data_IF_582918845235
#
_entry.id   IF_582918845235
#
_cell.length_a   1.000
_cell.length_b   1.000
_cell.length_c   1.000
_cell.angle_alpha   90.00
_cell.angle_beta   90.00
_cell.angle_gamma   90.00
#
_symmetry.space_group_name_H-M   'P 1'
#
loop_
_entity.id
_entity.type
_entity.pdbx_description
1 polymer ?
#
# COMPACT_ATOMS: atom_id res chain seq x y z
N UNK A 1 36.01 -19.02 -11.01
CA UNK A 1 36.20 -20.17 -10.96
C UNK A 1 34.89 -20.53 -11.38
N UNK A 2 34.11 -21.64 -12.29
CA UNK A 2 33.24 -22.69 -12.99
C UNK A 2 33.11 -23.44 -11.61
N UNK A 3 32.02 -23.81 -11.16
CA UNK A 3 31.81 -24.85 -10.11
C UNK A 3 31.42 -25.90 -11.00
N UNK A 4 32.14 -27.24 -11.64
CA UNK A 4 31.19 -28.12 -12.21
C UNK A 4 30.57 -28.58 -11.20
N UNK A 5 29.28 -29.10 -12.00
CA UNK A 5 27.90 -29.47 -10.80
C UNK A 5 27.63 -30.83 -11.44
N UNK A 6 27.70 -31.81 -10.63
CA UNK A 6 27.46 -33.48 -10.77
C UNK A 6 25.78 -33.24 -10.75
N UNK A 7 25.99 -33.77 -12.20
CA UNK A 7 24.61 -34.26 -12.45
C UNK A 7 23.51 -35.17 -11.44
N UNK A 8 22.22 -35.19 -10.86
CA UNK A 8 22.04 -35.96 -10.25
C UNK A 8 22.19 -37.05 -11.03
N UNK A 9 22.46 -38.47 -10.42
CA UNK A 9 22.65 -39.80 -10.88
C UNK A 9 20.96 -40.49 -10.63
N UNK A 10 20.86 -41.45 -11.27
CA UNK A 10 19.76 -42.06 -10.90
C UNK A 10 19.58 -42.96 -9.35
N UNK A 11 20.78 -43.20 -9.13
CA UNK A 11 20.62 -43.34 -7.52
C UNK A 11 20.41 -42.65 -7.05
N UNK A 12 20.47 -41.36 -7.18
CA UNK A 12 20.18 -39.87 -5.95
C UNK A 12 18.84 -39.92 -6.20
N UNK A 13 17.88 -40.06 -7.31
CA UNK A 13 16.16 -39.75 -7.38
C UNK A 13 15.94 -41.21 -6.98
N UNK A 14 16.33 -42.38 -7.17
CA UNK A 14 15.79 -43.34 -6.15
C UNK A 14 16.04 -43.27 -4.65
N UNK A 15 16.92 -42.65 -4.16
CA UNK A 15 17.13 -42.50 -2.99
C UNK A 15 16.62 -41.56 -2.29
N UNK A 16 15.88 -40.56 -3.16
CA UNK A 16 15.12 -39.62 -2.70
C UNK A 16 13.68 -40.23 -2.22
N UNK A 17 13.22 -41.15 -3.60
CA UNK A 17 11.66 -41.72 -3.42
C UNK A 17 11.57 -42.42 -2.06
N UNK A 18 12.78 -42.99 -2.04
CA UNK A 18 12.75 -44.15 -0.52
C UNK A 18 12.72 -43.67 0.37
N UNK A 19 13.61 -41.94 0.80
CA UNK A 19 13.34 -41.10 2.22
C UNK A 19 12.16 -40.93 2.45
N UNK A 20 11.09 -40.38 1.12
CA UNK A 20 9.87 -39.56 1.58
C UNK A 20 9.07 -41.17 1.96
N UNK A 21 8.89 -41.85 1.24
CA UNK A 21 8.34 -43.17 1.72
C UNK A 21 8.59 -44.00 2.84
N UNK A 22 10.11 -43.56 3.58
CA UNK A 22 10.22 -44.16 5.21
C UNK A 22 9.81 -42.78 6.24
N UNK A 23 9.76 -41.67 5.60
CA UNK A 23 9.05 -40.57 6.40
C UNK A 23 7.74 -40.40 6.83
N UNK A 24 7.06 -41.02 5.81
CA UNK A 24 5.69 -40.74 6.19
C UNK A 24 4.84 -42.08 6.63
N UNK A 25 5.93 -43.13 7.00
CA UNK A 25 5.39 -44.27 7.49
C UNK A 25 6.57 -44.93 9.38
N UNK A 26 7.60 -44.19 8.95
CA UNK A 26 8.34 -44.73 9.96
C UNK A 26 8.50 -43.57 11.26
N UNK A 27 8.01 -42.31 11.06
CA UNK A 27 8.29 -40.90 11.74
C UNK A 27 7.33 -39.95 11.69
N UNK A 28 6.02 -40.88 12.40
CA UNK A 28 4.79 -39.71 13.02
C UNK A 28 5.42 -39.40 14.09
N UNK A 29 5.45 -37.77 14.72
CA UNK A 29 5.98 -36.68 15.65
C UNK A 29 4.92 -37.04 16.72
N UNK A 30 5.13 -37.52 17.90
CA UNK A 30 4.24 -36.92 18.93
C UNK A 30 4.19 -35.57 19.62
N UNK A 31 3.19 -35.15 19.97
CA UNK A 31 3.13 -33.73 19.58
C UNK A 31 3.40 -32.83 20.81
N UNK A 32 4.34 -33.58 21.90
CA UNK A 32 4.45 -32.54 23.03
C UNK A 32 6.20 -32.60 23.06
N UNK A 33 6.47 -33.27 21.74
CA UNK A 33 8.07 -32.87 21.79
C UNK A 33 8.81 -31.71 21.64
N UNK A 34 9.61 -31.12 22.42
CA UNK A 34 10.42 -29.99 21.92
C UNK A 34 11.37 -30.13 20.77
N UNK A 35 11.11 -29.69 19.78
CA UNK A 35 12.21 -29.02 18.42
C UNK A 35 13.23 -28.87 18.36
N UNK A 36 14.72 -29.41 18.10
CA UNK A 36 15.40 -29.13 18.37
C UNK A 36 16.70 -28.35 17.23
N UNK A 37 16.09 -27.54 15.85
CA UNK A 37 16.79 -27.46 15.04
C UNK A 37 16.73 -25.95 15.32
N UNK A 38 17.59 -25.75 15.52
CA UNK A 38 18.95 -24.52 15.42
C UNK A 38 19.60 -24.85 14.09
N UNK A 39 19.47 -23.62 13.66
CA UNK A 39 19.98 -23.89 11.57
C UNK A 39 18.96 -23.74 11.03
N UNK A 40 18.29 -23.43 10.08
CA UNK A 40 18.12 -23.64 9.15
C UNK A 40 19.17 -23.45 8.01
N UNK A 41 19.28 -24.05 7.09
CA UNK A 41 20.17 -23.92 6.25
C UNK A 41 18.78 -23.42 5.21
N UNK A 42 19.13 -22.15 5.13
CA UNK A 42 17.53 -21.42 3.81
C UNK A 42 18.46 -22.02 2.62
N UNK A 43 17.43 -23.16 1.95
CA UNK A 43 17.64 -23.30 0.36
C UNK A 43 17.34 -22.72 -0.08
N UNK A 44 17.70 -21.51 -0.76
CA UNK A 44 17.21 -20.27 -1.40
C UNK A 44 17.12 -21.18 -2.54
N UNK A 45 15.66 -20.67 -2.76
CA UNK A 45 15.17 -21.18 -3.82
C UNK A 45 15.74 -20.61 -4.83
N UNK A 46 15.29 -21.16 -6.33
CA UNK A 46 16.11 -20.48 -7.37
C UNK A 46 15.32 -18.79 -7.27
N UNK A 47 16.13 -17.79 -8.14
CA UNK A 47 15.92 -16.83 -7.91
C UNK A 47 14.30 -16.45 -8.59
N UNK A 48 13.93 -17.08 -9.87
CA UNK A 48 12.87 -17.09 -10.41
C UNK A 48 11.64 -17.46 -9.72
N UNK A 49 11.94 -18.60 -9.03
CA UNK A 49 10.90 -19.19 -8.14
C UNK A 49 10.26 -18.30 -6.94
N UNK A 50 11.56 -17.58 -6.43
CA UNK A 50 11.21 -16.39 -5.56
C UNK A 50 10.46 -15.20 -5.89
N UNK A 51 10.94 -14.55 -7.19
CA UNK A 51 9.77 -13.52 -8.07
C UNK A 51 8.95 -14.33 -8.32
N UNK A 52 8.55 -15.38 -9.00
CA UNK A 52 7.19 -15.53 -9.81
C UNK A 52 6.40 -15.82 -8.35
N UNK A 53 6.70 -15.70 -6.95
CA UNK A 53 5.80 -15.81 -5.61
C UNK A 53 6.01 -14.79 -5.24
N UNK A 54 7.00 -13.99 -5.29
CA UNK A 54 6.57 -12.62 -4.81
C UNK A 54 5.37 -12.17 -5.94
N UNK A 55 5.72 -12.16 -7.36
CA UNK A 55 4.15 -11.76 -8.47
C UNK A 55 3.17 -12.34 -7.90
N UNK A 56 3.19 -13.48 -7.58
CA UNK A 56 2.00 -14.29 -7.62
C UNK A 56 1.24 -13.54 -6.05
N UNK A 57 1.73 -13.55 -4.78
CA UNK A 57 1.20 -12.80 -3.93
C UNK A 57 0.88 -10.92 -4.21
N UNK A 58 1.50 -10.55 -4.69
CA UNK A 58 1.28 -9.26 -5.03
C UNK A 58 -0.22 -9.32 -5.70
N UNK A 59 -0.04 -10.02 -7.20
CA UNK A 59 -1.42 -10.21 -7.63
C UNK A 59 -2.25 -10.51 -7.03
N UNK A 60 -2.58 -11.25 -6.09
CA UNK A 60 -3.27 -11.66 -5.04
C UNK A 60 -3.63 -10.66 -3.89
N UNK A 61 -2.46 -10.05 -3.83
CA UNK A 61 -3.12 -8.89 -2.17
C UNK A 61 -4.19 -7.62 -3.11
N UNK A 62 -3.69 -7.58 -4.31
CA UNK A 62 -4.37 -6.29 -4.97
C UNK A 62 -5.73 -6.85 -5.53
N UNK A 63 -6.17 -8.03 -5.83
CA UNK A 63 -7.50 -8.39 -6.00
C UNK A 63 -8.19 -8.99 -5.04
N UNK A 64 -7.26 -9.20 -4.05
CA UNK A 64 -8.44 -9.16 -2.65
C UNK A 64 -8.30 -7.33 -2.30
N UNK A 65 -7.72 -6.66 -2.39
CA UNK A 65 -7.88 -5.32 -1.89
C UNK A 65 -9.26 -4.74 -2.72
N UNK A 66 -9.27 -5.32 -4.57
CA UNK A 66 -10.09 -5.07 -5.55
C UNK A 66 -11.57 -5.42 -4.86
N UNK A 67 -11.68 -6.48 -4.62
CA UNK A 67 -12.69 -7.06 -3.70
C UNK A 67 -13.05 -6.30 -2.53
N UNK A 68 -12.61 -6.55 -1.70
CA UNK A 68 -12.90 -5.74 -0.64
C UNK A 68 -13.13 -3.69 -0.90
N UNK A 69 -12.64 -3.53 -2.06
CA UNK A 69 -12.79 -2.06 -2.24
C UNK A 69 -12.07 -0.77 -1.84
N UNK A 70 -11.07 -1.56 -0.96
CA UNK A 70 -10.33 -0.65 0.23
C UNK A 70 -9.73 0.44 -0.88
N UNK A 71 -10.00 1.70 -0.04
CA UNK A 71 -9.13 3.04 -0.28
C UNK A 71 -7.98 2.86 0.00
N UNK A 72 -7.34 3.62 -1.69
CA UNK A 72 -6.14 4.03 -0.97
C UNK A 72 -5.73 5.09 -0.31
N UNK A 73 -4.71 5.38 0.46
CA UNK A 73 -4.13 6.27 1.10
C UNK A 73 -4.57 7.89 0.19
N UNK A 74 -4.20 7.96 -1.20
CA UNK A 74 -4.36 8.82 -1.83
C UNK A 74 -5.95 9.13 -2.26
N UNK A 75 -6.77 8.19 -2.68
CA UNK A 75 -7.99 8.42 -2.81
C UNK A 75 -9.22 8.73 -1.08
N UNK A 76 -8.47 8.29 0.23
CA UNK A 76 -9.25 9.03 1.24
C UNK A 76 -8.46 10.37 1.56
N UNK A 77 -6.95 10.57 1.01
CA UNK A 77 -6.37 12.02 1.12
C UNK A 77 -7.43 12.88 0.24
N UNK A 78 -7.98 12.42 -0.46
CA UNK A 78 -8.74 13.34 -1.75
C UNK A 78 -10.19 13.10 -1.31
N UNK A 79 -10.73 12.38 -0.85
CA UNK A 79 -12.16 12.19 -0.34
C UNK A 79 -12.05 13.46 1.13
N UNK A 80 -11.11 13.49 2.11
CA UNK A 80 -11.14 14.79 3.08
C UNK A 80 -10.51 15.96 2.30
N UNK A 81 -9.71 15.67 1.32
CA UNK A 81 -9.59 17.64 0.67
C UNK A 81 -11.41 17.85 0.37
N UNK A 82 -12.07 16.92 -0.54
CA UNK A 82 -13.34 17.31 -1.17
C UNK A 82 -14.14 17.57 0.11
N UNK A 83 -14.59 16.45 0.78
CA UNK A 83 -14.96 17.18 2.43
C UNK A 83 -15.29 18.70 2.62
N UNK A 84 -13.63 18.89 2.97
CA UNK A 84 -13.10 19.81 3.75
C UNK A 84 -13.58 21.11 2.82
N UNK A 85 -13.61 21.19 1.33
CA UNK A 85 -13.44 22.06 0.28
C UNK A 85 -15.44 22.13 0.16
N UNK A 86 -16.04 21.42 0.30
CA UNK A 86 -17.46 21.05 -0.04
C UNK A 86 -18.53 21.31 1.39
N UNK A 87 -17.26 21.75 2.41
CA UNK A 87 -18.26 21.53 4.20
C UNK A 87 -18.63 23.21 3.62
N UNK A 88 -20.09 23.22 4.38
CA UNK A 88 -20.64 24.39 4.41
C UNK A 88 -20.16 25.10 5.81
N UNK A 89 -19.31 25.87 6.23
CA UNK A 89 -19.06 26.78 7.29
C UNK A 89 -20.22 27.02 8.14
N UNK A 90 -21.57 26.62 8.23
CA UNK A 90 -23.09 27.08 8.74
C UNK A 90 -22.48 26.02 10.17
N UNK A 91 -22.02 25.04 10.36
CA UNK A 91 -21.76 23.97 11.74
C UNK A 91 -20.01 24.51 11.84
N UNK A 92 -19.50 25.18 12.82
CA UNK A 92 -18.59 25.21 13.66
C UNK A 92 -18.02 23.53 14.02
N UNK A 93 -16.47 23.12 12.52
CA UNK A 93 -15.49 22.53 13.14
C UNK A 93 -15.32 22.13 14.40
N UNK A 94 -14.99 21.16 14.86
CA UNK A 94 -14.79 20.30 16.13
C UNK A 94 -13.19 21.28 16.32
N UNK A 95 -12.24 21.41 17.69
CA UNK A 95 -11.13 21.17 17.83
C UNK A 95 -10.46 20.17 17.18
N UNK A 96 -10.98 18.79 17.14
CA UNK A 96 -10.13 17.70 16.91
C UNK A 96 -9.91 17.66 14.90
N UNK A 97 -11.01 18.67 14.34
CA UNK A 97 -10.89 19.19 13.15
C UNK A 97 -10.04 19.67 12.72
N UNK A 98 -9.63 20.66 13.47
CA UNK A 98 -8.61 22.02 13.06
C UNK A 98 -7.25 21.23 13.50
N UNK A 99 -7.35 20.63 14.26
CA UNK A 99 -5.96 19.59 15.28
C UNK A 99 -5.57 18.51 13.55
N UNK A 100 -6.85 17.91 13.07
CA UNK A 100 -6.30 17.42 12.19
C UNK A 100 -5.86 18.12 10.84
N UNK A 101 -6.39 19.11 10.29
CA UNK A 101 -6.06 19.88 9.51
C UNK A 101 -4.76 20.63 9.62
N UNK A 102 -4.54 21.47 11.21
CA UNK A 102 -3.17 21.55 11.25
C UNK A 102 -1.94 20.78 11.73
N UNK A 103 -2.52 19.58 11.56
CA UNK A 103 -1.00 18.60 11.51
C UNK A 103 -0.98 18.24 10.07
N UNK A 104 -1.79 18.14 9.30
CA UNK A 104 -1.76 17.50 7.63
C UNK A 104 -0.69 18.66 7.28
N UNK A 105 -1.61 20.18 7.50
CA UNK A 105 -0.38 21.46 6.76
C UNK A 105 1.21 21.34 7.71
N UNK A 106 1.15 21.36 8.69
CA UNK A 106 2.60 20.91 9.63
C UNK A 106 3.49 19.62 8.68
N UNK A 107 2.50 18.91 8.23
CA UNK A 107 3.40 17.38 7.72
C UNK A 107 4.02 18.19 6.18
N UNK A 108 2.54 19.16 5.40
CA UNK A 108 3.25 19.38 3.98
C UNK A 108 4.37 20.23 4.18
N UNK A 109 4.67 21.23 5.21
CA UNK A 109 5.62 22.04 5.31
C UNK A 109 6.66 21.47 5.59
N UNK A 110 6.80 20.50 6.45
CA UNK A 110 8.17 19.46 7.32
C UNK A 110 8.47 18.92 5.52
N UNK A 111 7.91 18.72 4.48
CA UNK A 111 7.92 18.15 3.33
C UNK A 111 8.09 19.46 1.89
N UNK A 112 8.24 20.45 2.86
CA UNK A 112 9.30 21.39 1.77
C UNK A 112 7.62 22.51 0.80
N UNK A 113 6.54 22.20 1.65
CA UNK A 113 5.59 22.55 0.74
C UNK A 113 4.97 23.56 1.45
N UNK A 114 4.65 24.94 0.31
CA UNK A 114 3.94 26.55 0.73
C UNK A 114 2.40 26.11 1.29
N UNK A 115 2.31 26.20 2.91
CA UNK A 115 1.01 26.23 3.42
C UNK A 115 -0.01 26.90 2.67
N UNK A 116 0.42 28.25 2.04
CA UNK A 116 0.10 29.22 1.34
C UNK A 116 -0.57 28.88 0.03
N UNK A 117 0.26 28.32 -0.45
CA UNK A 117 -0.24 27.42 -1.89
C UNK A 117 -1.32 26.36 -1.61
N UNK A 118 -1.24 25.21 -0.49
CA UNK A 118 -1.88 25.01 -0.07
C UNK A 118 -2.99 25.00 0.48
N UNK A 119 -3.67 25.96 1.02
CA UNK A 119 -4.57 26.86 1.07
C UNK A 119 -5.53 27.19 -0.19
N UNK A 120 -4.31 27.51 -1.06
CA UNK A 120 -4.73 28.75 -2.38
C UNK A 120 -5.67 27.07 -2.98
N UNK A 121 -4.96 25.68 -3.04
CA UNK A 121 -5.39 24.85 -3.66
C UNK A 121 -6.65 24.17 -3.39
N UNK A 122 -7.07 24.37 -2.10
CA UNK A 122 -8.06 24.19 -1.33
C UNK A 122 -8.85 24.97 -1.51
N UNK A 123 -9.06 26.59 -1.98
CA UNK A 123 -9.41 27.72 -2.72
C UNK A 123 -10.05 27.29 -3.98
N UNK A 124 -9.20 26.92 -4.75
CA UNK A 124 -9.63 26.37 -6.18
C UNK A 124 -10.17 25.14 -6.58
N UNK A 125 -10.06 24.30 -5.38
CA UNK A 125 -11.01 23.03 -5.75
C UNK A 125 -12.35 23.00 -5.15
N UNK A 126 -12.38 24.30 -4.25
CA UNK A 126 -13.94 24.57 -3.78
C UNK A 126 -14.68 25.42 -4.98
N UNK A 127 -13.64 26.12 -5.51
CA UNK A 127 -13.99 27.04 -6.75
C UNK A 127 -14.95 26.15 -7.65
N UNK A 128 -14.47 25.01 -7.64
CA UNK A 128 -14.75 23.84 -8.66
C UNK A 128 -15.80 23.00 -8.75
N UNK A 129 -16.10 22.99 -7.27
CA UNK A 129 -16.80 21.74 -6.59
C UNK A 129 -17.93 21.82 -6.13
N UNK A 130 -18.27 23.39 -5.78
CA UNK A 130 -19.70 24.39 -5.25
C UNK A 130 -19.77 25.42 -6.01
N UNK A 131 -21.17 25.56 -6.16
CA UNK A 131 -21.72 26.40 -7.16
C UNK A 131 -22.02 27.55 -6.61
N UNK A 132 -21.29 28.67 -7.27
CA UNK A 132 -21.17 30.28 -6.67
C UNK A 132 -22.59 30.62 -6.04
N UNK A 133 -23.76 30.02 -6.40
CA UNK A 133 -25.21 30.43 -5.53
C UNK A 133 -24.58 30.07 -4.17
N UNK A 134 -24.38 29.15 -3.76
CA UNK A 134 -24.03 27.98 -2.70
C UNK A 134 -22.82 29.11 -1.80
N UNK A 135 -22.16 30.13 -2.36
CA UNK A 135 -20.86 30.86 -1.75
C UNK A 135 -21.12 32.36 -1.86
N UNK A 136 -22.20 33.20 -2.03
CA UNK A 136 -22.33 34.50 -2.10
C UNK A 136 -21.16 35.51 -1.60
N UNK A 137 -21.01 35.18 -0.55
CA UNK A 137 -19.99 36.38 0.12
C UNK A 137 -18.45 35.70 -0.43
N UNK A 138 -18.02 34.48 -0.71
CA UNK A 138 -16.76 33.94 -1.22
C UNK A 138 -16.16 35.09 -2.43
N UNK A 139 -14.93 35.79 -2.42
CA UNK A 139 -14.48 36.10 -3.31
C UNK A 139 -13.95 35.09 -4.23
N UNK A 140 -14.18 35.23 -5.30
CA UNK A 140 -13.53 33.80 -6.69
C UNK A 140 -12.13 34.12 -7.52
N UNK A 141 -10.93 33.29 -6.74
CA UNK A 141 -9.74 33.55 -8.05
C UNK A 141 -10.12 33.39 -9.27
N UNK A 142 -9.46 34.35 -9.89
CA UNK A 142 -9.47 34.41 -11.55
C UNK A 142 -9.09 32.62 -11.85
N UNK A 143 -9.32 32.06 -12.63
CA UNK A 143 -8.52 30.69 -12.82
C UNK A 143 -7.74 31.13 -13.75
N UNK A 144 -6.38 30.62 -13.96
CA UNK A 144 -5.47 30.73 -15.25
C UNK A 144 -6.14 29.45 -15.77
N UNK A 145 -6.40 29.24 -16.97
CA UNK A 145 -6.75 28.29 -17.74
C UNK A 145 -4.95 27.99 -18.43
N UNK A 146 -4.62 28.25 -17.80
CA UNK A 146 -2.91 27.71 -18.69
C UNK A 146 -2.42 26.27 -18.24
N UNK A 147 -3.37 25.69 -17.38
CA UNK A 147 -2.54 24.24 -16.39
C UNK A 147 -3.83 23.06 -16.24
N UNK A 148 -3.59 22.96 -17.38
CA UNK A 148 -4.45 21.97 -17.35
C UNK A 148 -3.90 20.47 -17.06
N UNK A 149 -4.18 19.59 -16.36
CA UNK A 149 -3.17 19.13 -15.33
C UNK A 149 -4.00 17.89 -16.40
N UNK A 150 -3.28 17.08 -17.00
CA UNK A 150 -3.65 15.70 -17.66
C UNK A 150 -4.16 15.01 -17.23
N UNK A 151 -5.38 14.75 -17.16
CA UNK A 151 -6.29 13.32 -16.89
C UNK A 151 -5.80 12.01 -17.33
#
# INVERSE_FOLDING_TARGET
MTKLRRSLTKDDLSRIAEMDAACGTLFQRDADRPDNVFVKPRRRQPIEVSRAQQRMRTARWRSEMDRRKAPTAAEVGMALATALATTDWSDTLTSLDYDLIRRALSDLEARGFSNVEARRTMRRLRDRMVDPVDRPDEVTEPYDNKRKLPF
#
